data_IF_634769860687
#
_entry.id   IF_634769860687
#
_cell.length_a   1.000
_cell.length_b   1.000
_cell.length_c   1.000
_cell.angle_alpha   90.00
_cell.angle_beta   90.00
_cell.angle_gamma   90.00
#
_symmetry.space_group_name_H-M   'P 1'
#
loop_
_entity.id
_entity.type
_entity.pdbx_description
1 polymer ?
#
# COMPACT_ATOMS: atom_id res chain seq x y z
N UNK A 1 -0.43 -16.57 -12.17
CA UNK A 1 -1.77 -16.19 -11.86
C UNK A 1 -2.99 -16.47 -12.28
N UNK A 2 -3.47 -17.19 -12.67
CA UNK A 2 -5.01 -17.56 -13.30
C UNK A 2 -5.71 -16.23 -13.31
N UNK A 3 -6.40 -16.09 -13.80
CA UNK A 3 -7.36 -15.25 -14.30
C UNK A 3 -8.22 -15.00 -13.02
N UNK A 4 -8.48 -15.42 -12.23
CA UNK A 4 -9.28 -15.85 -11.00
C UNK A 4 -8.04 -14.92 -9.48
N UNK A 5 -6.80 -15.86 -9.35
CA UNK A 5 -6.17 -15.30 -8.68
C UNK A 5 -5.74 -13.71 -9.46
N UNK A 6 -5.94 -12.86 -10.26
CA UNK A 6 -5.31 -11.90 -10.85
C UNK A 6 -6.68 -10.89 -10.34
N UNK A 7 -7.63 -11.35 -10.69
CA UNK A 7 -8.75 -10.56 -9.80
C UNK A 7 -8.77 -10.65 -8.40
N UNK A 8 -8.69 -11.30 -7.71
CA UNK A 8 -8.66 -11.45 -6.37
C UNK A 8 -7.31 -10.66 -5.83
N UNK A 9 -6.17 -10.26 -6.32
CA UNK A 9 -5.25 -9.80 -6.48
C UNK A 9 -5.39 -8.11 -6.63
N UNK A 10 -6.27 -8.29 -7.79
CA UNK A 10 -7.12 -6.64 -8.06
C UNK A 10 -7.62 -6.05 -6.62
N UNK A 11 -8.37 -6.94 -6.11
CA UNK A 11 -9.72 -6.75 -5.21
C UNK A 11 -8.45 -6.28 -3.98
N UNK A 12 -7.61 -6.93 -3.49
CA UNK A 12 -6.94 -7.03 -2.16
C UNK A 12 -5.73 -5.51 -2.30
N UNK A 13 -5.41 -5.43 -3.31
CA UNK A 13 -4.12 -4.12 -4.14
C UNK A 13 -4.98 -2.79 -4.21
N UNK A 14 -6.58 -2.81 -4.25
CA UNK A 14 -7.33 -1.72 -5.18
C UNK A 14 -7.30 -0.93 -3.90
N UNK A 15 -6.95 0.48 -3.31
CA UNK A 15 -7.41 1.46 -2.73
C UNK A 15 -8.34 2.36 -3.09
N UNK A 16 -9.11 2.82 -2.57
CA UNK A 16 -9.89 4.27 -2.73
C UNK A 16 -9.66 4.96 -1.61
N UNK A 17 -9.45 6.65 -1.88
CA UNK A 17 -9.48 7.34 -0.80
C UNK A 17 -10.57 8.46 -1.42
N UNK A 18 -12.26 8.21 -0.69
CA UNK A 18 -13.05 8.97 -0.37
C UNK A 18 -12.93 10.37 -0.37
N UNK A 19 -11.85 11.12 0.57
CA UNK A 19 -11.44 12.50 0.47
C UNK A 19 -10.80 13.42 -0.67
N UNK A 20 -10.08 12.14 -1.36
CA UNK A 20 -9.52 12.93 -2.82
C UNK A 20 -10.74 12.26 -3.38
N UNK A 21 -11.04 11.35 -3.70
CA UNK A 21 -12.24 10.50 -5.01
C UNK A 21 -10.87 10.16 -5.77
N UNK A 22 -10.14 9.68 -5.18
CA UNK A 22 -9.14 8.70 -6.19
C UNK A 22 -8.88 6.86 -6.02
N UNK A 23 -8.23 6.50 -6.99
CA UNK A 23 -8.20 5.09 -6.97
C UNK A 23 -6.65 4.92 -7.34
N UNK A 24 -6.17 3.92 -6.30
CA UNK A 24 -4.75 3.96 -6.40
C UNK A 24 -4.54 2.31 -6.32
N UNK A 25 -4.30 1.46 -7.62
CA UNK A 25 -4.30 -0.08 -8.03
C UNK A 25 -2.31 -0.49 -8.14
N UNK A 26 -2.45 -0.67 -7.30
CA UNK A 26 -0.97 -1.55 -7.36
C UNK A 26 -0.76 -3.03 -7.77
N UNK A 27 -1.83 -3.70 -7.93
CA UNK A 27 -1.80 -5.38 -8.37
C UNK A 27 -1.37 -5.29 -9.24
N UNK A 28 -0.51 -4.74 -10.78
CA UNK A 28 0.63 -4.92 -11.72
C UNK A 28 2.07 -4.38 -11.24
N UNK A 29 2.13 -4.20 -10.07
CA UNK A 29 3.50 -3.71 -9.71
C UNK A 29 3.87 -5.24 -9.09
N UNK A 30 5.21 -5.55 -9.65
CA UNK A 30 5.89 -6.37 -9.51
C UNK A 30 6.39 -6.44 -7.86
N UNK A 31 5.57 -7.51 -6.79
CA UNK A 31 6.16 -7.46 -5.35
C UNK A 31 5.25 -8.82 -5.11
N UNK A 32 5.65 -9.46 -4.11
CA UNK A 32 5.25 -10.54 -3.05
C UNK A 32 4.78 -10.42 -1.83
N UNK A 33 3.92 -10.91 -0.94
CA UNK A 33 3.66 -10.79 -0.07
C UNK A 33 4.72 -10.43 1.69
N UNK A 34 5.93 -11.46 1.05
CA UNK A 34 7.26 -11.42 1.43
C UNK A 34 7.67 -10.36 1.79
N UNK A 35 7.53 -9.37 0.71
CA UNK A 35 8.36 -8.43 0.77
C UNK A 35 7.62 -7.55 0.72
N UNK A 36 6.38 -7.49 1.17
CA UNK A 36 5.41 -6.24 1.85
C UNK A 36 6.05 -6.19 3.41
N UNK A 37 5.89 -7.53 3.50
CA UNK A 37 5.91 -7.95 5.41
C UNK A 37 7.41 -7.69 5.60
N UNK A 38 8.23 -8.05 4.91
CA UNK A 38 9.54 -7.16 5.17
C UNK A 38 9.66 -5.12 4.89
N UNK A 39 8.92 -4.90 4.28
CA UNK A 39 8.80 -3.44 4.72
C UNK A 39 8.74 -2.98 5.75
N UNK A 40 6.91 -3.72 6.57
CA UNK A 40 6.36 -3.26 7.19
C UNK A 40 7.32 -2.08 8.66
N UNK A 41 8.25 -2.51 9.13
CA UNK A 41 9.07 -1.67 10.42
C UNK A 41 9.67 -0.23 9.40
N UNK A 42 9.66 -0.48 7.72
CA UNK A 42 10.24 0.87 6.89
C UNK A 42 8.72 1.83 7.10
N UNK A 43 7.66 1.42 6.87
CA UNK A 43 6.45 1.77 7.09
C UNK A 43 6.26 2.36 8.79
N UNK A 44 6.17 1.76 9.49
CA UNK A 44 6.28 2.13 10.57
C UNK A 44 6.61 3.43 10.82
N UNK A 45 8.59 3.24 10.85
CA UNK A 45 9.06 4.61 10.89
C UNK A 45 8.90 5.91 9.96
N UNK A 46 8.39 5.79 8.94
CA UNK A 46 7.99 6.53 7.74
C UNK A 46 6.52 7.28 8.56
N UNK A 47 5.64 6.63 8.73
CA UNK A 47 4.69 7.29 9.20
C UNK A 47 4.71 7.71 11.04
N UNK A 48 5.40 7.48 11.73
CA UNK A 48 6.46 8.02 12.67
C UNK A 48 7.19 9.43 12.01
N UNK A 49 8.15 9.50 11.17
CA UNK A 49 8.45 10.59 10.77
C UNK A 49 7.92 11.47 10.25
N UNK A 50 6.88 10.97 10.00
CA UNK A 50 5.74 12.24 9.26
C UNK A 50 4.93 12.89 10.57
N UNK A 51 4.51 12.04 11.15
CA UNK A 51 3.74 12.32 12.47
C UNK A 51 4.84 13.75 13.32
N UNK A 52 5.77 13.35 13.08
CA UNK A 52 6.66 14.40 14.16
C UNK A 52 7.03 15.97 13.01
N UNK A 53 7.07 15.61 11.26
CA UNK A 53 7.17 17.00 10.87
C UNK A 53 5.93 17.02 10.74
N UNK A 54 4.88 16.75 10.45
CA UNK A 54 3.31 17.73 10.95
C UNK A 54 3.34 18.17 12.35
N UNK A 55 4.03 18.00 13.61
CA UNK A 55 4.00 18.72 14.78
C UNK A 55 5.03 20.36 14.70
N UNK A 56 6.11 20.23 13.49
CA UNK A 56 7.08 21.09 13.47
C UNK A 56 8.33 20.83 13.52
N UNK A 57 8.97 19.61 13.51
CA UNK A 57 10.04 19.00 13.76
C UNK A 57 11.03 19.65 12.27
#
# INVERSE_FOLDING_TARGET
>A
MDARALWQRYQNWLYFHEGLGLYLDVSRIRFDDAFVESLQPKFDKAFADMAELEKGA
#
